data_IF_026856107633
#
_entry.id   IF_026856107633
#
_cell.length_a   1.000
_cell.length_b   1.000
_cell.length_c   1.000
_cell.angle_alpha   90.00
_cell.angle_beta   90.00
_cell.angle_gamma   90.00
#
_symmetry.space_group_name_H-M   'P 1'
#
loop_
_entity.id
_entity.type
_entity.pdbx_description
1 polymer ?
#
# COMPACT_ATOMS: atom_id res chain seq x y z
N UNK A 1 -3.46 -8.82 -8.21
CA UNK A 1 -2.90 -7.76 -7.69
C UNK A 1 -3.73 -6.73 -6.69
N UNK A 2 -3.41 -6.17 -5.70
CA UNK A 2 -3.87 -5.30 -4.89
C UNK A 2 -3.74 -4.19 -4.67
N UNK A 3 -4.25 -2.70 -5.24
CA UNK A 3 -3.99 -1.23 -5.34
C UNK A 3 -4.15 -0.62 -4.10
N UNK A 4 -2.92 -0.29 -3.09
CA UNK A 4 -3.20 0.89 -1.85
C UNK A 4 -3.49 2.19 -2.26
N UNK A 5 -4.28 2.65 -1.61
CA UNK A 5 -5.16 4.01 -2.00
C UNK A 5 -4.60 4.82 -0.52
N UNK A 6 -4.42 5.89 -0.84
CA UNK A 6 -4.51 6.68 0.28
C UNK A 6 -5.24 6.73 1.30
N UNK A 7 -5.53 6.66 2.67
CA UNK A 7 -6.62 7.13 3.49
C UNK A 7 -7.06 8.88 2.85
N UNK A 8 -6.04 9.49 2.93
CA UNK A 8 -6.66 10.57 2.72
C UNK A 8 -7.23 11.25 1.54
N UNK A 9 -7.02 10.51 0.35
CA UNK A 9 -7.17 11.19 -0.90
C UNK A 9 -7.45 10.19 -2.22
N UNK A 10 -7.74 9.01 -1.23
CA UNK A 10 -8.00 8.07 -2.70
C UNK A 10 -6.84 7.96 -3.77
N UNK A 11 -5.45 8.49 -3.98
CA UNK A 11 -4.89 8.18 -4.96
C UNK A 11 -4.15 7.17 -4.46
N UNK A 12 -3.83 6.41 -5.56
CA UNK A 12 -3.06 5.04 -5.79
C UNK A 12 -1.37 5.44 -5.07
N UNK A 13 -0.83 4.64 -4.13
CA UNK A 13 0.21 5.18 -3.53
C UNK A 13 1.07 3.94 -3.60
N UNK A 14 0.65 2.99 -3.93
CA UNK A 14 1.81 1.44 -4.18
C UNK A 14 0.25 0.36 -4.70
N UNK A 15 1.02 -0.41 -4.99
CA UNK A 15 0.46 -2.00 -5.10
C UNK A 15 1.14 -2.95 -4.17
N UNK A 16 0.23 -4.10 -3.66
CA UNK A 16 0.67 -4.94 -2.89
C UNK A 16 1.04 -5.98 -3.82
N UNK A 17 2.35 -6.82 -3.91
CA UNK A 17 2.98 -8.03 -4.09
C UNK A 17 3.61 -8.60 -3.26
N UNK A 18 2.87 -9.78 -2.97
CA UNK A 18 3.50 -10.85 -2.27
C UNK A 18 3.09 -10.00 -0.51
N UNK A 19 4.62 -10.19 -0.36
CA UNK A 19 4.60 -9.71 1.42
C UNK A 19 5.67 -8.14 1.13
N UNK A 20 5.49 -7.51 -0.18
CA UNK A 20 6.20 -6.14 -0.65
C UNK A 20 4.83 -4.84 -0.77
N UNK A 21 5.47 -4.14 -0.78
CA UNK A 21 4.72 -3.07 -1.43
C UNK A 21 5.56 -2.68 -2.89
N UNK A 22 5.06 -2.63 -3.66
CA UNK A 22 5.92 -1.78 -5.07
C UNK A 22 5.24 -0.29 -5.27
N UNK A 23 6.24 0.60 -4.99
CA UNK A 23 5.85 2.04 -5.49
C UNK A 23 6.44 2.28 -6.63
N UNK A 24 5.43 3.29 -7.40
CA UNK A 24 6.24 4.01 -8.38
C UNK A 24 6.63 5.64 -7.79
N UNK A 25 7.88 5.71 -8.09
CA UNK A 25 8.21 7.24 -7.95
C UNK A 25 9.37 7.39 -8.68
N UNK A 26 9.29 8.95 -9.34
CA UNK A 26 9.69 9.41 -10.53
C UNK A 26 9.87 8.30 -11.79
N UNK A 27 8.88 7.66 -12.21
CA UNK A 27 9.37 6.68 -13.52
C UNK A 27 10.14 5.13 -12.74
N UNK A 28 10.60 5.12 -11.50
CA UNK A 28 11.54 4.40 -11.13
C UNK A 28 10.26 3.31 -10.23
N UNK A 29 10.49 1.85 -10.20
CA UNK A 29 9.71 1.01 -9.89
C UNK A 29 10.42 0.78 -8.25
N UNK A 30 9.77 0.59 -6.79
CA UNK A 30 10.68 0.31 -6.10
C UNK A 30 9.66 -0.30 -5.13
N UNK A 31 10.56 -1.54 -4.87
CA UNK A 31 9.94 -2.75 -3.96
C UNK A 31 10.57 -2.89 -2.82
N UNK A 32 9.69 -2.48 -1.60
CA UNK A 32 9.88 -2.44 -0.57
C UNK A 32 9.01 -3.53 0.10
N UNK A 33 9.67 -3.96 1.31
CA UNK A 33 9.17 -5.29 1.94
C UNK A 33 7.89 -4.63 2.74
N UNK A 34 7.06 -4.86 3.48
CA UNK A 34 5.82 -4.63 4.14
C UNK A 34 6.45 -4.82 5.76
N UNK A 35 7.49 -5.79 5.78
CA UNK A 35 8.32 -5.39 7.32
C UNK A 35 9.05 -4.90 7.35
N UNK A 36 9.80 -3.58 6.70
CA UNK A 36 10.86 -3.38 6.54
C UNK A 36 10.30 -1.63 6.45
N UNK A 37 9.03 -1.69 5.90
CA UNK A 37 8.05 -0.32 5.96
C UNK A 37 8.20 0.39 6.94
N UNK A 38 8.94 1.98 7.34
CA UNK A 38 8.56 2.92 8.08
C UNK A 38 7.56 3.75 7.79
N UNK A 39 7.53 4.30 6.75
CA UNK A 39 5.96 5.32 5.86
C UNK A 39 6.81 4.99 4.85
N UNK A 40 5.15 5.60 4.62
CA UNK A 40 4.82 6.20 2.88
C UNK A 40 4.26 7.58 2.88
N UNK A 41 4.56 8.15 1.84
CA UNK A 41 4.07 9.67 1.54
C UNK A 41 3.32 9.56 0.62
N UNK A 42 1.95 9.93 0.17
CA UNK A 42 1.77 10.40 -0.63
C UNK A 42 1.85 10.90 -1.67
N UNK A 43 1.82 10.90 -3.08
CA UNK A 43 2.58 11.83 -4.17
C UNK A 43 1.48 12.84 -4.45
N UNK A 44 0.31 12.65 -3.97
CA UNK A 44 -0.95 13.14 -4.12
C UNK A 44 -1.03 14.55 -3.34
N UNK A 45 -1.41 14.01 -2.53
CA UNK A 45 -1.72 14.54 -0.66
C UNK A 45 -0.41 15.69 -0.31
N UNK A 46 0.74 14.59 -0.34
CA UNK A 46 1.76 14.98 0.92
C UNK A 46 1.25 14.33 1.83
N UNK A 47 0.04 13.57 2.06
CA UNK A 47 0.30 12.83 3.68
C UNK A 47 0.74 11.74 4.11
N UNK A 48 1.27 11.40 4.90
CA UNK A 48 2.54 10.68 5.71
C UNK A 48 1.38 9.65 6.40
N UNK A 49 2.07 8.18 5.71
CA UNK A 49 1.21 7.31 7.04
C UNK A 49 2.06 6.16 7.05
N UNK A 50 2.18 5.85 8.72
CA UNK A 50 3.20 5.02 9.28
C UNK A 50 3.03 3.54 8.89
N UNK A 51 4.53 3.37 8.64
CA UNK A 51 4.49 1.18 7.93
C UNK A 51 3.43 0.50 8.74
N UNK A 52 2.83 0.45 10.01
CA UNK A 52 1.94 -0.19 10.54
C UNK A 52 0.33 0.00 9.76
N UNK A 53 -0.36 1.38 9.83
CA UNK A 53 -0.99 2.00 9.08
C UNK A 53 -1.35 1.25 7.86
N UNK A 54 -0.24 1.13 6.82
CA UNK A 54 -0.07 0.75 5.46
C UNK A 54 0.14 -0.25 5.89
N UNK A 55 0.51 -1.90 6.90
CA UNK A 55 0.41 -2.89 6.32
C UNK A 55 -1.11 -3.54 7.07
N UNK A 56 -1.70 -3.08 8.01
CA UNK A 56 -3.02 -2.53 8.36
C UNK A 56 -4.35 -3.10 7.30
N UNK A 57 -3.91 -1.59 6.04
CA UNK A 57 -4.79 -1.61 4.83
C UNK A 57 -4.44 -2.83 4.13
N UNK A 58 -3.07 -2.79 3.96
CA UNK A 58 -2.78 -4.26 2.90
C UNK A 58 -3.25 -5.36 3.34
N UNK A 59 -3.34 -5.74 4.88
CA UNK A 59 -4.40 -6.81 5.46
C UNK A 59 -5.61 -7.06 5.31
N UNK A 60 -5.86 -5.82 5.63
CA UNK A 60 -7.77 -5.45 5.35
C UNK A 60 -8.26 -6.09 4.43
N UNK A 61 -7.59 -5.73 2.98
CA UNK A 61 -7.82 -6.00 1.59
C UNK A 61 -7.48 -7.26 1.41
N UNK A 62 -6.67 -7.92 2.08
CA UNK A 62 -6.73 -9.59 2.11
C UNK A 62 -8.12 -10.14 2.57
N UNK A 63 -8.22 -10.06 3.58
CA UNK A 63 -9.22 -10.65 4.12
C UNK A 63 -10.96 -10.45 3.50
N UNK A 64 -11.07 -9.36 2.95
CA UNK A 64 -12.21 -9.25 1.98
C UNK A 64 -12.42 -9.98 0.72
N UNK A 65 -10.95 -9.96 0.26
CA UNK A 65 -10.52 -10.92 -1.13
C UNK A 65 -11.36 -12.32 -0.57
N UNK A 66 -10.58 -12.80 0.81
CA UNK A 66 -11.14 -14.30 0.68
C UNK A 66 -12.91 -14.61 1.02
N UNK A 67 -13.54 -13.30 1.88
CA UNK A 67 -14.80 -13.45 1.40
C UNK A 67 -15.74 -13.45 0.26
N UNK A 68 -15.18 -13.22 -0.29
CA UNK A 68 -15.83 -13.34 -2.11
C UNK A 68 -15.66 -14.46 -3.04
N UNK A 69 -15.25 -15.84 -2.17
CA UNK A 69 -15.28 -16.87 -2.55
C UNK A 69 -15.31 -17.86 -1.88
N UNK A 70 -16.57 -17.69 -1.09
CA UNK A 70 -17.41 -18.36 -0.24
C UNK A 70 -18.83 -18.61 -0.36
#
# INVERSE_FOLDING_TARGET
MTLIACPSCGATIGERVQDAVLIRHRQRLILVSLAGLRALSCWRCGAVHDGQRVREMVEAMTVEGRLADG
#
